data_IF_913012425291
#
_entry.id   IF_913012425291
#
_cell.length_a   1.000
_cell.length_b   1.000
_cell.length_c   1.000
_cell.angle_alpha   90.00
_cell.angle_beta   90.00
_cell.angle_gamma   90.00
#
_symmetry.space_group_name_H-M   'P 1'
#
loop_
_entity.id
_entity.type
_entity.pdbx_description
1 polymer ?
#
# COMPACT_ATOMS: atom_id res chain seq x y z
N UNK A 1 3.21 2.81 0.55
CA UNK A 1 4.09 3.94 0.36
C UNK A 1 5.05 3.88 -0.70
N UNK A 2 4.86 4.78 -1.36
CA UNK A 2 6.40 5.21 -2.40
C UNK A 2 5.85 6.61 -3.10
N UNK A 3 7.67 7.05 -3.51
CA UNK A 3 7.20 8.47 -4.14
C UNK A 3 6.32 9.53 -3.08
N UNK A 4 5.15 10.05 -3.57
CA UNK A 4 4.34 11.17 -3.01
C UNK A 4 3.20 10.62 -2.78
N UNK A 5 2.56 9.28 -2.77
CA UNK A 5 1.54 8.88 -2.25
C UNK A 5 1.78 7.30 -1.15
N UNK A 6 0.76 7.65 -0.01
CA UNK A 6 0.52 6.41 0.91
C UNK A 6 -0.46 6.10 0.81
N UNK A 7 -0.97 4.79 0.60
CA UNK A 7 -2.09 3.96 0.46
C UNK A 7 -2.22 2.92 1.24
N UNK A 8 -2.93 2.37 1.42
CA UNK A 8 -3.46 1.01 2.23
C UNK A 8 -4.81 0.41 1.62
N UNK A 9 -5.04 -0.51 1.40
CA UNK A 9 -6.41 -1.25 0.86
C UNK A 9 -6.35 -3.05 1.46
N UNK A 10 -7.28 -2.76 1.80
CA UNK A 10 -7.89 -3.99 2.07
C UNK A 10 -8.15 -4.77 0.99
N UNK A 11 -8.09 -6.37 0.28
CA UNK A 11 -8.42 -6.74 -0.62
C UNK A 11 -8.98 -8.09 -0.15
N UNK A 12 -9.77 -8.98 -0.74
CA UNK A 12 -10.35 -10.12 -0.99
C UNK A 12 -9.92 -10.95 -2.03
N UNK A 13 -9.71 -12.70 -1.70
CA UNK A 13 -10.48 -13.15 -2.90
C UNK A 13 -10.95 -14.37 -2.45
N UNK A 14 -12.17 -14.16 -3.44
CA UNK A 14 -13.14 -15.54 -2.96
C UNK A 14 -13.38 -15.94 -4.30
N UNK A 15 -13.36 -17.18 -4.50
CA UNK A 15 -13.89 -18.34 -5.56
C UNK A 15 -13.10 -17.47 -7.04
N UNK A 16 -11.51 -17.27 -6.87
CA UNK A 16 -11.29 -16.87 -8.04
C UNK A 16 -10.96 -14.99 -8.45
N UNK A 17 -12.39 -14.59 -7.47
CA UNK A 17 -12.42 -13.28 -7.81
C UNK A 17 -11.74 -12.01 -7.05
N UNK A 18 -11.21 -10.81 -7.41
CA UNK A 18 -10.86 -10.26 -6.37
C UNK A 18 -12.05 -9.34 -6.14
N UNK A 19 -12.19 -8.58 -4.66
CA UNK A 19 -12.98 -7.63 -4.40
C UNK A 19 -12.14 -6.70 -3.18
N UNK A 20 -12.04 -5.52 -3.74
CA UNK A 20 -11.39 -4.40 -2.87
C UNK A 20 -12.36 -4.03 -1.72
N UNK A 21 -12.10 -4.26 -0.43
CA UNK A 21 -12.83 -3.71 0.44
C UNK A 21 -12.71 -2.31 0.48
N UNK A 22 -11.46 -2.26 0.98
CA UNK A 22 -11.30 -0.59 0.89
C UNK A 22 -9.98 -0.30 0.55
N UNK A 23 -9.72 1.39 -0.09
CA UNK A 23 -8.97 1.66 -0.67
C UNK A 23 -8.81 3.13 0.15
N UNK A 24 -7.91 3.39 1.01
CA UNK A 24 -7.52 4.66 1.49
C UNK A 24 -6.06 5.22 0.73
N UNK A 25 -5.73 6.50 -0.16
CA UNK A 25 -5.15 7.12 -0.69
C UNK A 25 -4.80 8.24 -0.48
N UNK A 26 -3.63 8.70 0.65
CA UNK A 26 -3.06 9.90 0.51
C UNK A 26 -2.20 10.27 -0.19
N UNK A 27 -2.30 11.67 -1.01
CA UNK A 27 -1.45 12.41 -2.02
C UNK A 27 -0.50 13.84 -0.78
N UNK A 28 1.09 13.76 -1.31
CA UNK A 28 1.60 14.65 -0.52
C UNK A 28 1.91 15.55 -1.93
N UNK A 29 0.92 15.94 -2.48
CA UNK A 29 1.28 17.00 -3.75
C UNK A 29 1.41 18.22 -3.24
N UNK A 30 1.08 18.70 -2.63
CA UNK A 30 1.10 20.00 -1.62
C UNK A 30 1.95 20.46 -0.98
N UNK A 31 2.90 19.03 -0.51
CA UNK A 31 4.19 19.07 0.05
C UNK A 31 5.34 19.12 -1.02
N UNK A 32 4.82 19.10 -2.23
CA UNK A 32 5.96 18.98 -3.23
C UNK A 32 6.09 20.18 -4.29
N UNK A 33 4.77 20.45 -4.10
CA UNK A 33 4.61 21.98 -5.37
C UNK A 33 5.58 22.66 -5.31
N UNK A 34 6.01 23.11 -4.17
CA UNK A 34 7.00 24.60 -4.17
C UNK A 34 8.33 23.96 -4.43
N UNK A 35 9.10 22.97 -4.91
CA UNK A 35 10.25 22.50 -4.88
C UNK A 35 10.76 21.42 -6.47
N UNK A 36 9.00 21.67 -7.54
CA UNK A 36 9.02 21.52 -8.35
C UNK A 36 9.39 19.80 -8.85
N UNK A 37 8.97 18.85 -7.47
CA UNK A 37 9.06 17.58 -7.67
C UNK A 37 9.42 17.04 -6.15
N UNK A 38 9.15 15.22 -6.10
CA UNK A 38 9.34 15.06 -5.29
C UNK A 38 10.73 15.17 -4.28
N UNK A 39 10.48 15.59 -2.82
CA UNK A 39 11.53 15.59 -2.33
C UNK A 39 11.63 14.06 -1.28
N UNK A 40 12.83 13.38 -1.30
CA UNK A 40 12.47 11.70 -0.97
C UNK A 40 12.50 12.04 0.52
N UNK A 41 13.32 13.21 1.18
CA UNK A 41 13.41 13.04 2.92
C UNK A 41 12.11 13.58 3.44
N UNK A 42 11.39 14.50 3.01
CA UNK A 42 10.10 15.21 3.32
C UNK A 42 9.04 14.03 3.12
N UNK A 43 9.04 13.36 1.57
CA UNK A 43 8.02 12.29 1.28
C UNK A 43 8.33 11.50 2.34
N UNK A 44 9.32 10.84 2.70
CA UNK A 44 9.60 9.58 3.85
C UNK A 44 8.54 10.02 5.31
N UNK A 45 9.01 11.13 5.89
CA UNK A 45 8.09 11.60 6.95
C UNK A 45 6.73 11.37 6.77
N UNK A 46 6.48 12.56 5.33
CA UNK A 46 4.99 12.81 5.91
C UNK A 46 4.43 11.12 5.35
N UNK A 47 5.31 10.16 4.83
CA UNK A 47 4.58 8.79 4.81
C UNK A 47 4.40 8.22 6.26
N UNK A 48 5.49 8.60 7.02
CA UNK A 48 5.39 8.08 8.51
C UNK A 48 4.30 8.78 9.61
N UNK A 49 3.99 10.12 9.20
CA UNK A 49 2.95 10.75 10.02
C UNK A 49 1.73 9.90 9.80
N UNK A 50 0.99 9.38 8.75
CA UNK A 50 -0.07 8.99 8.05
C UNK A 50 -0.55 7.55 8.14
N UNK A 51 0.82 6.78 7.79
CA UNK A 51 0.63 5.33 7.73
C UNK A 51 -0.70 4.48 8.59
N UNK A 52 -0.42 4.47 10.18
CA UNK A 52 -0.88 3.93 11.21
C UNK A 52 -2.30 4.61 11.01
N UNK A 53 -3.14 6.06 10.25
CA UNK A 53 -4.13 6.23 10.62
C UNK A 53 -4.93 5.70 9.36
N UNK A 54 -4.04 5.71 8.16
CA UNK A 54 -4.60 5.33 6.79
C UNK A 54 -4.77 3.91 7.05
N UNK A 55 -4.22 3.02 7.65
CA UNK A 55 -4.37 1.18 8.49
C UNK A 55 -5.57 1.33 9.23
N UNK A 56 -5.89 2.34 10.04
CA UNK A 56 -7.13 1.98 10.66
C UNK A 56 -7.73 2.05 9.71
N UNK A 57 -8.28 3.74 9.05
CA UNK A 57 -9.46 3.93 8.20
C UNK A 57 -9.72 2.94 7.43
N UNK A 58 -8.51 2.05 6.47
CA UNK A 58 -8.63 1.10 5.65
C UNK A 58 -9.34 -0.52 6.38
N UNK A 59 -9.25 -0.41 7.52
CA UNK A 59 -9.63 -1.46 8.33
C UNK A 59 -11.10 -0.94 8.64
N UNK A 60 -10.85 0.04 9.12
CA UNK A 60 -12.89 -0.24 9.67
C UNK A 60 -13.60 0.77 8.37
N UNK A 61 -13.32 1.06 7.30
CA UNK A 61 -13.92 0.87 6.36
C UNK A 61 -14.13 -0.83 5.43
N UNK A 62 -13.46 -1.35 5.34
CA UNK A 62 -13.29 -2.75 5.24
C UNK A 62 -14.51 -3.03 6.24
N UNK A 63 -14.90 -2.94 6.84
CA UNK A 63 -15.83 -3.71 8.22
C UNK A 63 -15.46 -5.08 8.47
N UNK A 64 -14.06 -5.28 8.83
CA UNK A 64 -12.90 -6.48 9.07
C UNK A 64 -12.50 -5.96 10.20
N UNK A 65 -12.24 -7.05 11.20
CA UNK A 65 -11.05 -7.02 12.24
C UNK A 65 -10.02 -7.71 11.44
N UNK A 66 -8.56 -6.94 12.15
CA UNK A 66 -7.17 -7.43 12.23
C UNK A 66 -7.02 -9.73 12.18
N UNK A 67 -8.37 -9.85 12.86
CA UNK A 67 -8.38 -11.43 12.86
C UNK A 67 -8.82 -11.75 11.66
N UNK A 68 -9.72 -11.39 10.67
CA UNK A 68 -9.78 -11.41 9.51
C UNK A 68 -9.21 -10.88 8.50
N UNK A 69 -7.54 -10.94 8.75
CA UNK A 69 -6.65 -10.52 7.72
C UNK A 69 -5.75 -11.98 7.44
N UNK A 70 -5.72 -12.91 6.41
CA UNK A 70 -4.62 -13.44 6.25
C UNK A 70 -3.48 -13.34 6.09
N UNK A 71 -2.56 -12.42 5.29
CA UNK A 71 -1.78 -12.14 4.73
C UNK A 71 -1.86 -10.61 5.17
N UNK A 72 -0.16 -9.85 5.24
CA UNK A 72 -0.15 -8.18 5.05
C UNK A 72 1.04 -7.98 3.75
N UNK A 73 0.99 -7.53 3.12
CA UNK A 73 1.49 -7.01 1.69
C UNK A 73 2.84 -5.72 1.86
N UNK A 74 3.35 -5.27 1.20
CA UNK A 74 3.62 -4.27 1.34
C UNK A 74 4.66 -4.26 -0.23
N UNK A 75 5.18 -2.83 -0.83
CA UNK A 75 5.46 -2.40 -1.80
C UNK A 75 6.98 -2.53 -1.32
N UNK A 76 7.68 -3.34 -1.54
CA UNK A 76 9.28 -3.72 -1.29
C UNK A 76 10.17 -2.57 -2.06
N UNK A 77 9.98 -2.94 -3.52
CA UNK A 77 11.31 -2.31 -4.62
C UNK A 77 10.29 -2.41 -6.15
N UNK A 78 11.81 -1.85 -6.77
CA UNK A 78 12.44 -0.61 -6.84
C UNK A 78 11.58 0.21 -6.89
N UNK A 79 12.26 1.37 -5.85
CA UNK A 79 11.92 2.88 -5.69
C UNK A 79 12.87 3.16 -4.84
N UNK A 80 12.50 4.76 -4.19
CA UNK A 80 13.23 5.80 -3.40
C UNK A 80 13.12 4.77 -1.82
N UNK A 81 14.01 4.25 -1.46
CA UNK A 81 14.16 4.03 -0.05
C UNK A 81 13.32 3.99 0.99
N UNK A 82 13.70 5.78 1.74
CA UNK A 82 12.79 6.26 2.76
C UNK A 82 12.00 5.75 2.19
N UNK A 83 10.61 6.09 1.16
CA UNK A 83 9.15 6.33 1.09
C UNK A 83 8.90 4.68 1.27
N UNK A 84 9.51 3.74 0.33
CA UNK A 84 9.33 2.29 0.38
C UNK A 84 9.31 1.66 1.44
N UNK A 85 10.69 1.98 2.49
CA UNK A 85 10.84 1.64 3.91
C UNK A 85 9.73 1.92 5.16
N UNK A 86 9.31 3.11 4.61
CA UNK A 86 7.92 3.40 5.70
C UNK A 86 6.58 2.21 5.79
N UNK A 87 6.47 1.59 4.69
CA UNK A 87 5.35 0.86 4.13
C UNK A 87 5.80 -0.58 4.26
N UNK A 88 7.24 -0.82 4.38
CA UNK A 88 7.79 -2.10 4.78
C UNK A 88 8.00 -2.33 6.34
N UNK A 89 8.37 -1.62 7.33
CA UNK A 89 8.27 -1.84 8.48
C UNK A 89 6.94 -1.51 8.84
N UNK A 90 5.91 -1.08 8.57
CA UNK A 90 4.36 -1.13 8.83
C UNK A 90 3.83 -2.45 8.89
N UNK A 91 4.12 -2.57 7.78
CA UNK A 91 3.66 -4.42 7.37
C UNK A 91 4.26 -5.10 7.80
N UNK A 92 5.77 -4.87 7.96
CA UNK A 92 6.22 -6.22 9.01
C UNK A 92 6.20 -6.58 9.97
N UNK A 93 6.11 -4.85 11.20
CA UNK A 93 5.36 -4.88 12.43
C UNK A 93 4.12 -5.63 12.54
N UNK A 94 3.38 -5.38 11.55
CA UNK A 94 1.76 -6.21 11.67
C UNK A 94 2.20 -7.08 11.44
N UNK A 95 2.41 -7.74 10.21
CA UNK A 95 2.69 -9.24 10.32
C UNK A 95 3.22 -10.04 11.62
N UNK A 96 3.98 -9.42 12.28
CA UNK A 96 4.82 -10.05 13.62
C UNK A 96 3.81 -9.88 14.59
N UNK A 97 2.95 -9.04 14.85
CA UNK A 97 2.47 -8.65 16.06
C UNK A 97 0.86 -9.77 16.03
N UNK A 98 0.55 -9.60 14.69
CA UNK A 98 -0.46 -10.56 14.10
C UNK A 98 -0.12 -12.04 13.98
N UNK A 99 0.67 -12.17 13.95
CA UNK A 99 1.55 -13.77 13.71
C UNK A 99 1.09 -14.08 12.18
N UNK A 100 0.90 -13.01 11.02
CA UNK A 100 0.37 -13.12 9.91
C UNK A 100 1.79 -13.44 8.76
N UNK A 101 1.61 -14.51 7.49
CA UNK A 101 3.02 -14.23 6.36
C UNK A 101 2.56 -12.17 6.37
N UNK A 102 4.47 -12.11 5.87
CA UNK A 102 4.33 -10.85 4.96
C UNK A 102 4.60 -11.08 3.65
N UNK A 103 4.33 -10.42 2.86
CA UNK A 103 4.20 -10.49 1.27
C UNK A 103 4.93 -9.45 0.64
N UNK A 104 6.34 -9.63 0.08
CA UNK A 104 6.86 -8.31 -0.36
C UNK A 104 6.54 -8.37 -2.02
N UNK A 105 5.74 -7.06 -2.27
CA UNK A 105 5.09 -6.70 -3.55
C UNK A 105 6.53 -6.39 -4.25
N UNK A 106 6.83 -6.47 -5.67
CA UNK A 106 7.60 -6.08 -6.73
C UNK A 106 6.57 -4.68 -6.97
N UNK A 107 7.33 -3.22 -7.45
CA UNK A 107 6.59 -1.92 -7.16
C UNK A 107 6.30 -2.08 -8.91
N UNK A 108 7.29 -2.42 -9.78
CA UNK A 108 6.32 -2.17 -11.08
C UNK A 108 5.54 -3.46 -11.74
N UNK A 109 6.15 -4.37 -10.85
CA UNK A 109 4.86 -5.51 -10.90
C UNK A 109 3.58 -5.34 -10.78
N UNK A 110 3.99 -4.39 -9.47
CA UNK A 110 2.31 -4.04 -8.73
C UNK A 110 1.67 -2.83 -9.75
N UNK A 111 2.37 -1.80 -10.81
CA UNK A 111 1.78 -0.84 -11.54
C UNK A 111 1.41 -1.83 -12.90
N UNK A 112 1.81 -2.95 -13.20
CA UNK A 112 1.67 -3.77 -14.50
C UNK A 112 0.63 -4.90 -14.04
N UNK A 113 0.38 -4.69 -13.19
CA UNK A 113 -0.83 -6.02 -13.02
C UNK A 113 -2.10 -5.11 -12.66
N UNK A 114 -1.81 -3.76 -12.15
CA UNK A 114 -2.76 -3.03 -11.57
C UNK A 114 -4.21 -3.30 -12.36
N UNK A 115 -3.64 -3.19 -13.51
CA UNK A 115 -5.00 -2.98 -14.43
C UNK A 115 -6.20 -4.34 -14.76
N UNK A 116 -5.34 -5.34 -14.10
CA UNK A 116 -6.41 -6.87 -13.66
C UNK A 116 -7.47 -7.56 -12.21
N UNK A 117 -6.74 -5.89 -11.49
CA UNK A 117 -7.71 -5.89 -10.89
C UNK A 117 -9.13 -5.51 -11.46
N UNK A 118 -9.82 -4.61 -12.39
CA UNK A 118 -10.75 -3.92 -13.06
C UNK A 118 -11.20 -4.24 -14.02
N UNK A 119 -10.40 -5.43 -14.70
CA UNK A 119 -10.77 -6.01 -16.50
C UNK A 119 -10.08 -6.70 -16.22
N UNK A 120 -10.60 -8.09 -16.85
CA UNK A 120 -9.91 -9.95 -17.23
C UNK A 120 -9.20 -9.31 -18.61
N UNK A 121 -8.51 -8.39 -18.66
CA UNK A 121 -7.22 -8.22 -20.00
C UNK A 121 -6.34 -9.37 -19.72
N UNK A 122 -5.92 -10.16 -21.07
CA UNK A 122 -4.71 -11.15 -21.00
C UNK A 122 -3.70 -10.37 -21.22
N UNK A 123 -2.57 -11.14 -21.27
CA UNK A 123 -1.30 -10.87 -21.78
C UNK A 123 -1.29 -10.87 -23.02
N UNK A 124 -0.40 -10.46 -23.95
CA UNK A 124 0.45 -9.14 -23.48
C UNK A 124 -0.36 -7.49 -23.53
N UNK A 125 -0.45 -6.58 -23.06
CA UNK A 125 -0.65 -5.51 -23.13
C UNK A 125 0.32 -3.95 -22.68
#
# INVERSE_FOLDING_TARGET
SSCDETSVSVVEKVNGQINILSNIVKSQLDIHQDFGGVVPELAARAHSDVIDKLIKMAMDKSRLSFRNIDAIASTAGPGLMGGLLVGVVAAKTLSSALKKPFIAVNHLEGHALSIRLETDIDFPY
#
